data_IF_119750575990
#
_entry.id   IF_119750575990
#
_cell.length_a   1.000
_cell.length_b   1.000
_cell.length_c   1.000
_cell.angle_alpha   90.00
_cell.angle_beta   90.00
_cell.angle_gamma   90.00
#
_symmetry.space_group_name_H-M   'P 1'
#
loop_
_entity.id
_entity.type
_entity.pdbx_description
1 polymer ?
#
# COMPACT_ATOMS: atom_id res chain seq x y z
N UNK A 1 -4.58 -12.97 23.03
CA UNK A 1 -3.59 -11.70 22.36
C UNK A 1 -3.03 -11.95 23.40
N UNK A 2 -1.56 -11.28 23.20
CA UNK A 2 -0.49 -11.35 24.56
C UNK A 2 -0.33 -9.77 24.83
N UNK A 3 -1.38 -9.69 26.11
CA UNK A 3 -1.50 -8.34 26.64
C UNK A 3 -0.66 -7.58 26.93
N UNK A 4 0.86 -7.75 26.64
CA UNK A 4 2.00 -6.57 26.50
C UNK A 4 2.40 -6.01 24.78
N UNK A 5 1.84 -7.12 24.63
CA UNK A 5 2.04 -6.48 22.53
C UNK A 5 1.26 -5.61 22.21
N UNK A 6 -0.08 -5.59 22.56
CA UNK A 6 -1.83 -5.02 22.79
C UNK A 6 -1.85 -3.85 23.43
N UNK A 7 -0.71 -3.56 24.67
CA UNK A 7 -0.52 -2.34 25.19
C UNK A 7 0.70 -1.50 24.81
N UNK A 8 1.51 -2.14 23.90
CA UNK A 8 3.30 -2.00 23.55
C UNK A 8 2.26 -1.18 22.10
N UNK A 9 1.32 -2.07 21.34
CA UNK A 9 0.60 -1.18 20.07
C UNK A 9 -0.19 -0.24 20.49
N UNK A 10 -1.29 0.09 21.58
CA UNK A 10 -1.52 1.24 22.31
C UNK A 10 -0.91 2.86 22.42
N UNK A 11 0.52 2.44 22.89
CA UNK A 11 1.49 3.40 23.37
C UNK A 11 2.32 3.95 21.95
N UNK A 12 2.62 2.99 21.67
CA UNK A 12 2.88 3.17 20.14
C UNK A 12 2.28 4.41 19.25
N UNK A 13 0.92 3.67 19.04
CA UNK A 13 -0.69 4.79 18.41
C UNK A 13 -0.37 5.84 18.89
N UNK A 14 -0.68 6.15 20.56
CA UNK A 14 -0.81 7.18 21.22
C UNK A 14 0.70 8.53 20.92
N UNK A 15 1.23 7.78 20.83
CA UNK A 15 3.02 8.34 20.05
C UNK A 15 2.68 8.95 18.95
N UNK A 16 2.23 8.07 17.71
CA UNK A 16 2.10 8.18 16.13
C UNK A 16 1.10 9.58 16.46
N UNK A 17 0.35 9.24 17.27
CA UNK A 17 -1.17 10.46 16.89
C UNK A 17 -0.25 11.97 17.21
N UNK A 18 0.27 11.90 18.18
CA UNK A 18 0.76 12.95 19.24
C UNK A 18 1.87 13.64 18.16
N UNK A 19 2.62 12.77 17.16
CA UNK A 19 3.69 13.24 15.73
C UNK A 19 2.84 13.65 15.11
N UNK A 20 1.78 13.23 15.04
CA UNK A 20 0.75 13.40 13.46
C UNK A 20 0.54 14.58 13.54
N UNK A 21 -0.09 15.51 14.92
CA UNK A 21 -0.87 16.72 15.48
C UNK A 21 0.61 17.73 15.31
N UNK A 22 1.57 17.38 15.58
CA UNK A 22 3.13 18.02 15.23
C UNK A 22 3.82 18.55 16.97
N UNK A 23 3.09 17.60 17.75
CA UNK A 23 4.13 17.53 18.84
C UNK A 23 5.41 16.73 18.41
N UNK A 24 6.50 16.97 19.79
CA UNK A 24 7.46 16.65 19.75
C UNK A 24 7.21 15.26 20.42
N UNK A 25 7.74 14.33 20.13
CA UNK A 25 8.43 12.55 20.74
C UNK A 25 9.65 12.09 20.26
N UNK A 26 10.12 11.74 21.58
CA UNK A 26 11.44 11.41 21.96
C UNK A 26 11.79 10.51 20.90
N UNK A 27 12.75 10.66 20.25
CA UNK A 27 13.12 9.23 19.03
C UNK A 27 12.31 9.23 17.83
N UNK A 28 11.22 10.04 17.82
CA UNK A 28 10.54 10.15 16.69
C UNK A 28 10.75 11.48 15.95
N UNK A 29 10.98 11.38 14.58
CA UNK A 29 10.98 12.50 13.66
C UNK A 29 9.65 12.49 12.42
N UNK A 30 8.47 12.83 12.39
CA UNK A 30 7.83 13.07 10.87
C UNK A 30 8.04 12.91 9.67
N UNK A 31 7.77 11.91 9.25
CA UNK A 31 8.10 11.40 7.51
C UNK A 31 8.45 12.77 6.98
N UNK A 32 9.34 13.12 5.99
CA UNK A 32 8.95 13.84 5.18
C UNK A 32 8.24 13.24 3.52
N UNK A 33 7.46 12.62 3.49
CA UNK A 33 6.95 12.22 2.84
C UNK A 33 5.72 11.03 2.46
N UNK A 34 5.33 10.22 2.10
CA UNK A 34 3.71 9.54 2.29
C UNK A 34 4.42 8.18 1.70
N UNK A 35 3.31 7.25 2.01
CA UNK A 35 3.47 5.58 1.60
C UNK A 35 3.48 4.84 2.79
N UNK A 36 3.06 3.52 2.78
CA UNK A 36 2.69 2.39 3.43
C UNK A 36 4.01 2.51 4.52
N UNK A 37 5.54 2.41 4.35
CA UNK A 37 6.54 2.20 5.10
C UNK A 37 7.49 3.37 4.96
N UNK A 38 7.20 4.29 4.37
CA UNK A 38 7.87 5.81 4.59
C UNK A 38 7.01 6.81 4.76
N UNK A 39 5.66 6.81 5.10
CA UNK A 39 4.84 7.95 5.82
C UNK A 39 3.97 7.57 6.68
N UNK A 40 2.93 8.37 6.79
CA UNK A 40 2.25 8.36 7.98
C UNK A 40 0.89 7.28 7.67
N UNK A 41 0.71 6.22 6.65
CA UNK A 41 -0.12 5.67 5.64
C UNK A 41 0.26 4.21 7.34
N UNK A 42 1.34 3.80 7.46
CA UNK A 42 1.68 2.75 8.01
C UNK A 42 1.01 3.00 9.83
N UNK A 43 1.37 4.81 10.24
CA UNK A 43 0.44 4.85 11.34
C UNK A 43 -1.17 4.77 11.51
N UNK A 44 -1.72 5.23 10.41
CA UNK A 44 -2.86 4.80 10.19
C UNK A 44 -3.20 3.76 10.20
N UNK A 45 -2.47 2.90 9.46
CA UNK A 45 -2.64 1.04 9.46
C UNK A 45 -2.63 1.02 10.50
N UNK A 46 -1.97 0.91 11.75
CA UNK A 46 -1.72 0.73 12.86
C UNK A 46 -3.08 1.52 13.91
N UNK A 47 -3.49 2.23 13.80
CA UNK A 47 -5.05 2.96 14.25
C UNK A 47 -6.24 2.13 13.76
N UNK A 48 -6.15 2.09 12.98
CA UNK A 48 -7.43 0.79 12.00
C UNK A 48 -7.44 -0.13 12.88
N UNK A 49 -6.36 -1.08 12.77
CA UNK A 49 -6.21 -2.21 13.11
C UNK A 49 -6.50 -2.20 14.94
N UNK A 50 -6.25 -1.38 15.65
CA UNK A 50 -6.69 -0.93 16.55
C UNK A 50 -8.09 -0.73 17.13
N UNK A 51 -8.58 0.17 16.48
CA UNK A 51 -9.75 0.43 16.38
C UNK A 51 -10.60 -0.92 15.80
N UNK A 52 -10.24 -1.81 14.89
CA UNK A 52 -10.53 -3.25 14.53
C UNK A 52 -10.93 -3.99 15.90
N UNK A 53 -9.32 -4.05 16.51
CA UNK A 53 -9.45 -4.68 18.16
C UNK A 53 -10.21 -4.50 19.20
N UNK A 54 -10.63 -2.97 19.24
CA UNK A 54 -10.78 -2.76 20.52
C UNK A 54 -12.25 -1.60 20.51
N UNK A 55 -12.80 -1.23 19.17
CA UNK A 55 -14.10 -0.54 19.18
C UNK A 55 -13.83 0.74 19.16
N UNK A 56 -12.62 1.41 19.95
CA UNK A 56 -12.68 2.77 20.31
C UNK A 56 -12.45 3.84 19.20
N UNK A 57 -13.56 4.62 19.11
CA UNK A 57 -13.55 5.84 17.95
C UNK A 57 -12.31 6.45 18.10
N UNK A 58 -11.21 6.81 18.76
CA UNK A 58 -10.28 7.57 19.61
C UNK A 58 -9.26 7.00 18.29
N UNK A 59 -9.29 5.82 17.79
CA UNK A 59 -7.97 5.43 16.75
C UNK A 59 -8.86 5.64 15.45
N UNK A 60 -10.00 5.38 15.18
CA UNK A 60 -10.27 5.99 13.77
C UNK A 60 -10.36 7.03 13.64
N UNK A 61 -10.55 8.53 14.05
CA UNK A 61 -10.06 9.55 14.44
C UNK A 61 -8.77 9.49 13.92
N UNK A 62 -8.17 8.96 14.67
CA UNK A 62 -6.38 9.43 14.41
C UNK A 62 -5.80 8.58 13.20
N UNK A 63 -6.52 7.21 12.89
CA UNK A 63 -5.69 7.36 11.25
C UNK A 63 -6.42 7.97 9.96
N UNK A 64 -7.30 9.00 10.33
CA UNK A 64 -8.08 10.06 9.65
C UNK A 64 -7.26 10.94 9.49
N UNK A 65 -6.94 11.44 11.37
CA UNK A 65 -6.00 12.70 10.55
C UNK A 65 -4.80 12.32 10.13
N UNK A 66 -4.45 11.28 10.42
CA UNK A 66 -2.59 10.94 9.78
C UNK A 66 -2.71 10.79 8.32
N UNK A 67 -4.10 10.18 7.39
CA UNK A 67 -4.59 10.23 6.03
C UNK A 67 -4.09 11.53 5.53
N UNK A 68 -5.12 12.18 6.47
CA UNK A 68 -5.38 13.53 5.66
C UNK A 68 -3.93 14.57 5.60
N UNK A 69 -2.93 14.11 6.69
CA UNK A 69 -1.71 14.58 6.60
C UNK A 69 -1.14 14.03 5.17
N UNK A 70 -1.19 12.41 4.90
CA UNK A 70 -0.57 11.89 3.80
C UNK A 70 -1.24 12.57 2.65
N UNK A 71 -2.23 12.97 2.47
CA UNK A 71 -2.88 13.59 0.95
C UNK A 71 -2.62 15.05 0.69
N UNK A 72 -1.72 15.74 2.22
CA UNK A 72 -1.02 16.77 2.02
C UNK A 72 0.18 16.42 0.82
N UNK A 73 0.71 15.33 0.87
CA UNK A 73 1.66 15.50 0.02
C UNK A 73 1.44 14.64 -1.44
N UNK A 74 0.10 14.16 -1.68
CA UNK A 74 -0.53 13.65 -3.50
C UNK A 74 -0.89 15.18 -4.01
N UNK A 75 -0.17 14.50 -5.18
CA UNK A 75 -0.30 15.78 -6.32
C UNK A 75 -1.11 15.27 -7.14
N UNK A 76 -2.44 15.98 -8.12
CA UNK A 76 -2.39 15.37 -10.00
C UNK A 76 -1.65 15.93 -10.54
N UNK A 77 -1.00 15.06 -11.22
CA UNK A 77 -0.60 14.91 -12.70
C UNK A 77 -0.92 15.41 -14.00
N UNK A 78 0.00 16.29 -14.60
CA UNK A 78 -0.73 16.05 -16.02
C UNK A 78 -1.24 14.40 -16.74
N UNK A 79 -2.29 14.54 -16.90
CA UNK A 79 -2.79 13.29 -17.54
C UNK A 79 -3.92 12.35 -16.40
N UNK A 80 -3.96 13.18 -15.09
CA UNK A 80 -5.01 12.32 -13.97
C UNK A 80 -4.45 11.81 -13.20
N UNK A 81 -3.32 11.08 -13.25
CA UNK A 81 -2.67 10.26 -12.22
C UNK A 81 -2.32 11.36 -10.39
N UNK A 82 -2.57 10.62 -9.67
CA UNK A 82 -2.36 11.17 -7.91
C UNK A 82 -1.24 10.36 -7.62
N UNK A 83 -0.04 10.96 -7.51
CA UNK A 83 1.01 10.70 -6.87
C UNK A 83 1.75 11.29 -5.73
N UNK A 84 2.43 10.88 -5.29
CA UNK A 84 2.93 11.32 -3.98
C UNK A 84 4.04 12.49 -4.54
N UNK A 85 4.60 13.74 -4.20
CA UNK A 85 5.61 14.66 -3.92
C UNK A 85 6.63 14.63 -3.32
N UNK A 86 7.65 14.45 -3.32
CA UNK A 86 9.09 14.38 -2.59
C UNK A 86 10.24 15.27 -3.46
N UNK A 87 10.13 16.27 -3.36
CA UNK A 87 10.67 17.21 -3.94
C UNK A 87 10.36 17.66 -5.19
N UNK A 88 11.48 17.25 -6.05
CA UNK A 88 11.30 16.91 -7.57
C UNK A 88 10.72 15.54 -8.02
N UNK A 89 10.98 14.24 -7.21
CA UNK A 89 10.42 13.07 -7.86
C UNK A 89 8.64 13.01 -7.29
N UNK A 90 8.59 12.10 -8.05
CA UNK A 90 7.20 11.39 -7.75
C UNK A 90 7.36 9.90 -7.75
N UNK A 91 6.35 9.63 -7.20
CA UNK A 91 5.99 8.53 -5.75
C UNK A 91 4.63 8.08 -6.26
N UNK A 92 4.65 6.33 -6.92
CA UNK A 92 2.96 5.30 -6.98
C UNK A 92 3.29 3.97 -6.37
N UNK A 93 4.42 4.00 -5.58
CA UNK A 93 4.71 2.36 -4.98
C UNK A 93 4.00 2.24 -3.35
N UNK A 94 4.13 1.07 -3.05
CA UNK A 94 3.55 0.97 -1.80
C UNK A 94 4.43 1.45 -0.57
N UNK A 95 5.54 1.38 -0.73
CA UNK A 95 6.59 2.04 0.51
C UNK A 95 6.35 3.41 0.42
N UNK A 96 7.42 4.19 -0.48
CA UNK A 96 7.18 5.11 -0.48
C UNK A 96 5.98 5.67 -2.19
N UNK A 97 4.77 6.33 -1.63
CA UNK A 97 4.04 6.81 -3.13
C UNK A 97 2.74 6.64 -2.22
N UNK A 98 1.23 7.18 -3.65
CA UNK A 98 -0.12 7.13 -3.35
C UNK A 98 -0.42 5.90 -3.28
N UNK A 99 0.21 4.72 -3.82
CA UNK A 99 -0.13 3.40 -3.73
C UNK A 99 -0.39 3.20 -2.05
N UNK A 100 0.85 3.58 -1.12
CA UNK A 100 0.44 2.86 -0.06
C UNK A 100 -0.57 4.01 0.54
N UNK A 101 -0.69 5.03 0.15
CA UNK A 101 -2.06 5.79 0.87
C UNK A 101 -3.65 5.47 0.14
N UNK A 102 -3.58 5.13 -0.69
CA UNK A 102 -5.02 4.89 -1.21
C UNK A 102 -5.29 3.79 -0.76
N UNK A 103 -4.56 2.33 -0.21
CA UNK A 103 -5.22 0.80 -0.11
C UNK A 103 -5.47 1.47 1.45
N UNK A 104 -4.62 2.38 2.56
CA UNK A 104 -5.45 2.77 3.84
C UNK A 104 -6.44 3.91 3.93
N UNK A 105 -6.33 4.36 3.06
CA UNK A 105 -7.59 5.44 2.63
C UNK A 105 -8.76 4.51 2.20
N UNK A 106 -8.59 3.61 1.35
CA UNK A 106 -9.59 2.78 0.83
C UNK A 106 -10.21 2.03 2.12
N UNK A 107 -9.44 1.05 3.15
CA UNK A 107 -9.47 0.74 4.42
C UNK A 107 -10.37 1.67 5.31
N UNK A 108 -10.14 2.73 5.45
CA UNK A 108 -10.50 4.41 6.75
C UNK A 108 -12.09 4.09 5.74
N UNK A 109 -12.19 4.71 4.27
CA UNK A 109 -13.58 4.98 4.02
C UNK A 109 -14.91 3.79 4.11
N UNK A 110 -13.98 2.42 4.14
CA UNK A 110 -15.21 1.33 4.60
C UNK A 110 -15.99 1.60 5.73
N UNK A 111 -15.28 2.55 6.59
CA UNK A 111 -15.87 2.36 8.25
C UNK A 111 -15.93 4.47 8.32
N UNK A 112 -15.63 4.97 7.52
CA UNK A 112 -16.03 6.38 7.69
C UNK A 112 -15.74 7.62 6.19
N UNK A 113 -16.82 8.07 5.78
CA UNK A 113 -17.13 8.87 4.70
C UNK A 113 -16.30 10.18 4.85
N UNK A 114 -15.00 10.07 3.61
CA UNK A 114 -13.71 11.02 3.89
C UNK A 114 -13.87 11.80 1.95
N UNK A 115 -14.61 12.86 1.80
CA UNK A 115 -14.73 12.80 0.27
C UNK A 115 -13.40 13.22 -0.25
N UNK A 116 -12.24 13.56 0.77
CA UNK A 116 -11.07 14.37 -0.19
C UNK A 116 -10.25 13.27 -0.42
N UNK A 117 -9.92 11.97 0.74
CA UNK A 117 -9.53 10.81 0.67
C UNK A 117 -10.03 9.92 -0.55
N UNK A 118 -11.57 10.04 -0.54
CA UNK A 118 -11.91 9.09 -1.89
C UNK A 118 -11.87 9.54 -3.40
N UNK A 119 -11.36 10.93 -3.55
CA UNK A 119 -11.23 11.73 -4.61
C UNK A 119 -9.86 11.47 -5.01
N UNK A 120 -8.78 10.87 -4.25
CA UNK A 120 -7.88 10.37 -4.79
C UNK A 120 -7.22 9.19 -5.53
N UNK A 121 -8.30 8.44 -4.95
CA UNK A 121 -8.50 6.88 -5.64
C UNK A 121 -8.32 6.34 -7.18
N UNK A 122 -9.13 7.10 -7.89
CA UNK A 122 -9.15 7.01 -8.94
C UNK A 122 -8.00 7.25 -10.21
N UNK A 123 -7.45 8.54 -9.28
CA UNK A 123 -5.90 9.08 -10.34
C UNK A 123 -4.92 7.71 -9.65
N UNK A 124 -4.86 7.89 -8.59
CA UNK A 124 -4.31 6.31 -8.08
C UNK A 124 -3.94 5.28 -8.47
N UNK A 125 -5.14 4.71 -8.55
CA UNK A 125 -5.58 3.39 -9.23
C UNK A 125 -5.31 3.94 -10.67
N UNK A 126 -5.34 4.48 -11.34
CA UNK A 126 -4.66 4.72 -13.02
C UNK A 126 -3.42 4.94 -13.09
N UNK A 127 -2.25 5.69 -12.64
CA UNK A 127 -1.06 5.53 -12.47
C UNK A 127 -0.35 4.04 -11.98
N UNK A 128 -1.16 3.48 -10.92
CA UNK A 128 -0.69 1.75 -10.77
C UNK A 128 -0.86 1.18 -11.99
N UNK A 129 -1.12 1.63 -12.76
CA UNK A 129 -1.56 0.51 -14.62
C UNK A 129 -0.59 1.37 -15.52
N UNK A 130 0.19 2.34 -15.05
CA UNK A 130 1.74 2.68 -15.97
C UNK A 130 2.53 1.52 -16.95
N UNK A 131 2.81 1.69 -18.03
CA UNK A 131 3.23 0.70 -18.82
C UNK A 131 5.04 0.45 -18.24
N UNK A 132 5.41 1.88 -17.92
CA UNK A 132 7.05 1.54 -17.43
C UNK A 132 7.28 1.54 -16.23
N UNK A 133 7.85 0.56 -15.29
CA UNK A 133 8.14 0.35 -14.64
C UNK A 133 9.41 -0.19 -14.17
N UNK A 134 10.05 0.14 -13.28
CA UNK A 134 11.59 -0.41 -13.22
C UNK A 134 11.77 -1.63 -12.67
N UNK A 135 11.15 -2.13 -11.45
CA UNK A 135 11.51 -3.15 -10.75
C UNK A 135 10.10 -4.06 -10.64
N UNK A 136 10.74 -5.29 -10.74
CA UNK A 136 9.10 -6.08 -10.44
C UNK A 136 8.74 -6.24 -8.79
N UNK A 137 9.55 -5.76 -7.62
CA UNK A 137 8.84 -6.08 -6.47
C UNK A 137 7.85 -5.70 -5.69
N UNK A 138 7.29 -6.41 -4.89
CA UNK A 138 6.19 -5.65 -4.06
C UNK A 138 5.74 -4.30 -3.77
N UNK A 139 6.98 -3.69 -3.18
CA UNK A 139 7.06 -2.75 -2.30
C UNK A 139 7.38 -1.07 -2.87
N UNK A 140 8.46 -1.92 -4.21
CA UNK A 140 9.16 -0.33 -4.90
C UNK A 140 8.66 -0.85 -6.36
N UNK A 141 7.75 -1.73 -7.05
CA UNK A 141 7.40 -2.02 -8.24
C UNK A 141 6.74 -2.86 -8.69
N UNK A 142 6.55 -3.05 -10.04
CA UNK A 142 4.92 -3.79 -10.54
C UNK A 142 3.93 -4.14 -10.03
N UNK A 143 5.01 -5.20 -9.61
CA UNK A 143 4.11 -6.39 -8.64
C UNK A 143 3.05 -5.41 -7.39
N UNK A 144 3.58 -4.80 -6.75
CA UNK A 144 3.03 -3.97 -6.16
C UNK A 144 1.77 -2.47 -6.37
N UNK A 145 2.06 -2.30 -7.43
CA UNK A 145 1.54 -1.63 -8.36
C UNK A 145 0.04 -2.40 -9.07
N UNK A 146 0.45 -3.21 -9.76
CA UNK A 146 -0.76 -4.03 -10.19
C UNK A 146 -1.19 -4.61 -8.86
N UNK A 147 -1.16 -4.66 -8.38
CA UNK A 147 -2.05 -5.38 -6.61
C UNK A 147 -2.56 -4.67 -6.14
N UNK A 148 -2.22 -3.07 -6.13
CA UNK A 148 -3.24 -1.81 -5.71
C UNK A 148 -3.83 -1.74 -6.62
N UNK A 149 -3.32 -1.03 -7.69
CA UNK A 149 -4.42 -1.42 -9.09
C UNK A 149 -5.85 -2.30 -8.88
N UNK A 150 -5.35 -3.42 -8.71
CA UNK A 150 -6.64 -4.75 -8.63
C UNK A 150 -7.33 -4.52 -7.61
N UNK A 151 -6.87 -3.99 -6.30
CA UNK A 151 -7.60 -3.77 -4.97
C UNK A 151 -8.63 -2.64 -5.23
N UNK A 152 -7.81 -1.44 -6.17
CA UNK A 152 -8.31 -0.09 -6.33
C UNK A 152 -9.64 -0.26 -7.63
N UNK A 153 -9.98 -1.47 -8.09
CA UNK A 153 -10.98 -0.94 -9.44
C UNK A 153 -12.04 -2.00 -9.02
N UNK A 154 -13.43 -1.22 -9.48
CA UNK A 154 -14.16 -1.13 -9.05
C UNK A 154 -15.12 -2.53 -9.61
N UNK A 155 -14.42 -2.94 -10.73
CA UNK A 155 -15.40 -4.24 -10.88
C UNK A 155 -14.50 -5.31 -9.91
N UNK A 156 -13.46 -5.77 -10.58
CA UNK A 156 -12.51 -7.25 -10.37
C UNK A 156 -11.05 -6.81 -10.30
N UNK A 157 -10.30 -7.39 -9.33
CA UNK A 157 -9.32 -7.37 -9.17
C UNK A 157 -7.85 -7.64 -10.61
N UNK A 158 -9.25 -8.28 -11.93
CA UNK A 158 -8.21 -8.45 -12.89
C UNK A 158 -8.90 -7.89 -14.16
N UNK A 159 -8.79 -6.30 -13.88
CA UNK A 159 -9.55 -5.55 -15.03
C UNK A 159 -8.68 -5.65 -16.38
N UNK A 160 -9.06 -5.39 -17.36
CA UNK A 160 -8.10 -5.48 -18.66
C UNK A 160 -6.83 -4.75 -18.41
N UNK A 161 -6.83 -3.81 -17.95
CA UNK A 161 -5.52 -3.03 -17.47
C UNK A 161 -4.38 -3.34 -16.93
N UNK A 162 -5.15 -3.98 -15.62
CA UNK A 162 -4.35 -4.74 -14.42
C UNK A 162 -3.72 -6.14 -15.23
N UNK A 163 -4.53 -6.96 -16.08
CA UNK A 163 -3.91 -7.88 -16.32
C UNK A 163 -3.06 -7.88 -17.45
N UNK A 164 -2.81 -6.63 -18.09
CA UNK A 164 -2.25 -6.11 -19.16
C UNK A 164 -0.78 -5.88 -18.12
N UNK A 165 -0.81 -5.05 -16.99
CA UNK A 165 0.21 -4.64 -16.16
C UNK A 165 1.17 -6.03 -15.66
N UNK A 166 0.32 -7.03 -15.37
CA UNK A 166 0.54 -8.29 -14.74
C UNK A 166 1.23 -8.89 -16.20
N UNK A 167 1.07 -9.23 -17.30
CA UNK A 167 1.31 -9.94 -18.57
C UNK A 167 3.06 -9.14 -19.12
N UNK A 168 3.30 -7.89 -18.09
CA UNK A 168 4.41 -6.84 -18.35
C UNK A 168 5.52 -7.63 -17.40
N UNK A 169 5.11 -8.29 -16.79
CA UNK A 169 6.30 -9.21 -15.63
C UNK A 169 7.23 -9.68 -16.39
N UNK A 170 6.85 -10.47 -17.40
CA UNK A 170 7.75 -11.02 -18.71
C UNK A 170 9.10 -9.70 -18.88
N UNK A 171 8.75 -8.83 -18.35
CA UNK A 171 9.67 -7.53 -19.20
C UNK A 171 10.84 -7.54 -17.96
N UNK A 172 10.52 -8.30 -16.78
CA UNK A 172 11.14 -7.99 -15.57
C UNK A 172 11.86 -9.41 -15.28
N UNK A 173 11.53 -10.38 -15.69
CA UNK A 173 11.64 -11.95 -15.08
C UNK A 173 13.14 -12.59 -16.09
N UNK A 174 14.05 -12.81 -15.57
CA UNK A 174 14.89 -13.81 -16.23
C UNK A 174 14.82 -15.43 -15.79
N UNK A 175 14.62 -15.93 -17.33
CA UNK A 175 14.26 -17.27 -17.28
C UNK A 175 15.84 -17.98 -17.03
N UNK A 176 15.73 -19.22 -16.07
CA UNK A 176 16.91 -20.29 -15.95
C UNK A 176 16.60 -21.31 -15.48
N UNK A 177 16.69 -22.09 -16.67
CA UNK A 177 16.24 -23.64 -16.75
C UNK A 177 14.63 -23.59 -16.79
N UNK A 178 14.54 -24.56 -15.44
CA UNK A 178 13.06 -24.63 -15.00
C UNK A 178 12.43 -23.47 -14.22
N UNK A 179 13.53 -22.23 -14.06
CA UNK A 179 12.81 -21.81 -13.30
C UNK A 179 12.65 -19.98 -13.67
N UNK A 180 11.77 -18.95 -13.05
CA UNK A 180 12.10 -17.70 -13.05
C UNK A 180 12.55 -17.12 -12.00
N UNK A 181 13.54 -16.28 -12.38
CA UNK A 181 14.62 -15.65 -11.28
C UNK A 181 13.58 -14.29 -11.33
N UNK A 182 14.12 -13.16 -10.08
CA UNK A 182 13.38 -11.78 -9.90
C UNK A 182 14.63 -11.14 -9.82
N UNK A 183 14.81 -10.01 -10.30
CA UNK A 183 15.79 -8.78 -9.79
C UNK A 183 15.50 -8.18 -8.96
N UNK A 184 15.68 -8.47 -7.48
CA UNK A 184 15.45 -7.79 -6.57
C UNK A 184 15.89 -6.13 -6.84
N UNK A 185 16.18 -5.30 -5.64
CA UNK A 185 16.21 -3.67 -5.53
C UNK A 185 17.39 -3.73 -6.31
N UNK A 186 17.18 -2.88 -7.09
CA UNK A 186 18.28 -1.92 -8.18
C UNK A 186 18.48 -2.87 -9.18
N UNK A 187 17.75 -4.14 -9.12
CA UNK A 187 18.53 -5.41 -10.10
C UNK A 187 19.29 -5.73 -10.33
N UNK A 188 20.44 -5.98 -9.24
CA UNK A 188 21.57 -6.27 -9.26
C UNK A 188 22.02 -7.70 -8.72
N UNK A 189 21.51 -7.79 -8.32
CA UNK A 189 21.01 -9.81 -8.16
C UNK A 189 19.66 -10.10 -8.03
N UNK A 190 19.45 -11.55 -8.26
CA UNK A 190 18.28 -11.81 -7.94
C UNK A 190 17.64 -11.79 -6.87
N UNK A 191 16.44 -12.05 -6.35
CA UNK A 191 15.91 -12.26 -4.62
C UNK A 191 14.42 -13.31 -4.56
N UNK A 192 14.52 -13.81 -3.80
CA UNK A 192 13.11 -14.20 -3.34
C UNK A 192 12.43 -13.89 -2.13
N UNK A 193 12.85 -12.66 -1.43
CA UNK A 193 12.08 -11.82 -0.51
C UNK A 193 11.23 -11.61 -0.88
N UNK A 194 10.11 -10.72 -0.11
CA UNK A 194 8.57 -10.61 0.38
C UNK A 194 8.67 -9.03 -0.68
N UNK A 195 10.01 -8.21 -0.29
CA UNK A 195 9.55 -6.49 -0.38
C UNK A 195 10.10 -6.32 -2.27
N UNK A 196 11.10 -7.04 -2.35
CA UNK A 196 11.85 -7.26 -4.13
C UNK A 196 12.10 -8.19 -4.64
N UNK A 197 11.80 -9.33 -4.07
CA UNK A 197 11.66 -10.62 -5.08
C UNK A 197 10.56 -11.89 -5.19
N UNK A 198 10.51 -12.78 -5.65
CA UNK A 198 9.65 -13.88 -5.59
C UNK A 198 8.69 -13.74 -5.10
N UNK A 199 9.07 -14.38 -3.93
CA UNK A 199 7.46 -14.46 -2.46
C UNK A 199 6.92 -13.14 -2.95
N UNK A 200 7.06 -12.03 -2.66
CA UNK A 200 6.03 -10.58 -3.25
C UNK A 200 5.06 -10.46 -4.59
N UNK A 201 6.01 -10.56 -5.58
CA UNK A 201 5.45 -11.10 -6.77
C UNK A 201 4.14 -12.00 -6.98
N UNK A 202 5.06 -13.02 -5.96
CA UNK A 202 3.79 -14.42 -6.01
C UNK A 202 2.81 -14.03 -5.17
N UNK A 203 2.93 -13.19 -4.17
CA UNK A 203 1.84 -12.55 -3.26
C UNK A 203 0.99 -11.96 -4.17
N UNK A 204 1.71 -10.82 -4.98
CA UNK A 204 0.34 -9.58 -5.52
C UNK A 204 0.01 -10.75 -6.53
N UNK A 205 0.29 -11.59 -7.39
CA UNK A 205 -0.28 -12.68 -8.54
C UNK A 205 -1.44 -13.56 -7.62
N UNK A 206 -1.13 -14.01 -6.53
CA UNK A 206 -1.71 -14.49 -5.48
C UNK A 206 -3.27 -13.53 -5.02
N UNK A 207 -3.26 -12.89 -4.92
CA UNK A 207 -3.98 -11.88 -4.37
C UNK A 207 -4.66 -11.14 -5.73
N UNK A 208 -4.30 -11.16 -6.78
CA UNK A 208 -4.76 -11.17 -8.26
C UNK A 208 -5.75 -12.43 -8.46
N UNK A 209 -5.34 -13.44 -8.42
CA UNK A 209 -5.79 -14.79 -8.87
C UNK A 209 -6.77 -14.78 -8.40
N UNK A 210 -7.07 -14.54 -6.64
CA UNK A 210 -8.32 -15.36 -5.38
C UNK A 210 -9.51 -14.31 -5.98
N UNK A 211 -9.74 -13.66 -6.73
CA UNK A 211 -10.95 -13.44 -7.44
C UNK A 211 -11.79 -14.15 -8.02
N UNK A 212 -11.33 -15.93 -8.80
CA UNK A 212 -11.41 -16.21 -9.70
C UNK A 212 -12.27 -17.84 -8.45
N UNK A 213 -13.76 -18.32 -8.62
CA UNK A 213 -14.63 -19.16 -8.47
C UNK A 213 -14.58 -20.55 -7.14
N UNK A 214 -15.20 -19.69 -6.19
CA UNK A 214 -15.64 -20.13 -5.11
C UNK A 214 -16.11 -19.21 -3.83
N UNK A 215 -17.68 -19.71 -3.84
CA UNK A 215 -18.20 -19.24 -2.87
C UNK A 215 -18.21 -19.56 -1.56
N UNK A 216 -17.41 -18.94 -0.71
CA UNK A 216 -16.38 -18.97 0.30
C UNK A 216 -15.55 -17.81 1.07
N UNK A 217 -16.05 -17.54 2.27
CA UNK A 217 -15.05 -16.65 2.77
C UNK A 217 -14.56 -15.64 2.31
N UNK A 218 -15.05 -14.29 1.85
CA UNK A 218 -14.44 -13.08 1.12
C UNK A 218 -12.99 -12.80 1.63
N UNK A 219 -12.59 -13.37 -0.12
CA UNK A 219 -11.19 -13.36 -0.16
C UNK A 219 -10.63 -12.32 -0.10
N UNK A 220 -9.66 -12.01 1.16
CA UNK A 220 -8.57 -11.17 1.68
C UNK A 220 -8.18 -9.91 0.75
N UNK A 221 -8.35 -8.76 1.40
CA UNK A 221 -7.74 -7.83 0.74
C UNK A 221 -6.16 -7.57 0.68
N UNK A 222 -5.57 -6.83 0.15
CA UNK A 222 -4.13 -6.49 -0.16
C UNK A 222 -3.32 -6.14 1.32
N UNK A 223 -4.27 -5.31 2.14
CA UNK A 223 -3.57 -5.14 3.68
C UNK A 223 -3.54 -6.26 4.55
N UNK A 224 -4.42 -7.25 4.17
CA UNK A 224 -4.78 -8.12 4.81
C UNK A 224 -3.92 -9.28 5.09
N UNK A 225 -3.31 -9.56 3.34
CA UNK A 225 -2.52 -9.77 3.15
C UNK A 225 -0.96 -9.66 4.04
N UNK A 226 -0.77 -8.50 3.95
CA UNK A 226 0.52 -7.77 4.35
C UNK A 226 0.49 -7.79 5.85
N UNK A 227 -0.74 -8.07 6.14
CA UNK A 227 -0.59 -7.73 7.51
C UNK A 227 -0.95 -9.32 8.95
N UNK A 228 -1.49 -10.24 7.69
CA UNK A 228 -1.31 -11.82 8.41
C UNK A 228 -0.07 -12.46 8.91
N UNK A 229 0.10 -11.84 10.12
CA UNK A 229 1.10 -12.70 10.77
C UNK A 229 0.56 -13.71 11.65
#
# INVERSE_FOLDING_TARGET
>A
ADHDLVDLAVRTADDLDRLVRGDSVPGLAAPASAGLLRGLSGAALLHLELHALTGEDRFLRAAGRALEREAGHCVTMPGGTVQVKDGRRHFLYLDQGSGGVALVAQAYLARRAAPDLSALLPGVRQGCVLEFVREPGLFTGRAGLMATAGQLSPKSRTEPDVLASARNLSWHLIAQEDRLLVPGSRLRRCSADLATGAAGLLLALHFLSGGGDGAGTGTPGLLELLTLG
#
